data_IF_902081555673
#
_entry.id   IF_902081555673
#
_cell.length_a   1.000
_cell.length_b   1.000
_cell.length_c   1.000
_cell.angle_alpha   90.00
_cell.angle_beta   90.00
_cell.angle_gamma   90.00
#
_symmetry.space_group_name_H-M   'P 1'
#
loop_
_entity.id
_entity.type
_entity.pdbx_description
1 polymer ?
#
# COMPACT_ATOMS: atom_id res chain seq x y z
N UNK A 1 4.66 -25.66 -0.40
CA UNK A 1 4.44 -24.21 0.35
C UNK A 1 4.43 -23.15 -0.51
N UNK A 2 3.98 -22.47 -1.64
CA UNK A 2 4.69 -21.01 -2.09
C UNK A 2 4.40 -19.94 -1.49
N UNK A 3 5.37 -19.28 -1.34
CA UNK A 3 5.27 -17.72 -0.84
C UNK A 3 5.47 -16.69 -1.35
N UNK A 4 4.21 -16.27 -1.63
CA UNK A 4 3.80 -15.10 -2.41
C UNK A 4 4.44 -13.82 -1.63
N UNK A 5 5.58 -12.92 -1.76
CA UNK A 5 5.26 -11.86 -0.96
C UNK A 5 4.36 -11.10 -1.14
N UNK A 6 3.33 -10.48 -0.52
CA UNK A 6 2.25 -9.81 -0.65
C UNK A 6 2.57 -8.15 -1.25
N UNK A 7 2.21 -8.10 -2.26
CA UNK A 7 2.46 -6.53 -3.08
C UNK A 7 1.15 -5.72 -2.94
N UNK A 8 2.00 -4.56 -1.71
CA UNK A 8 1.05 -3.43 -1.59
C UNK A 8 1.87 -1.94 -2.19
N UNK A 9 1.00 -1.04 -2.63
CA UNK A 9 1.32 0.01 -3.03
C UNK A 9 0.42 1.20 -1.78
N UNK A 10 1.22 2.06 -0.80
CA UNK A 10 0.61 2.90 -0.24
C UNK A 10 1.10 4.42 -1.49
N UNK A 11 0.04 5.19 -1.46
CA UNK A 11 0.87 6.66 -2.23
C UNK A 11 -0.26 7.98 -1.83
N UNK A 12 0.39 8.62 -1.34
CA UNK A 12 -0.34 10.25 -1.14
C UNK A 12 -0.54 10.89 -2.65
N UNK A 13 -2.01 11.05 -2.53
CA UNK A 13 -2.71 11.82 -3.41
C UNK A 13 -2.68 13.30 -2.95
N UNK A 14 -2.17 14.70 -3.65
CA UNK A 14 -1.47 15.45 -2.86
C UNK A 14 -1.64 16.63 -4.13
N UNK A 15 -1.68 18.00 -3.52
CA UNK A 15 -2.03 19.24 -4.97
C UNK A 15 -0.46 19.20 -5.85
N UNK A 16 0.59 18.44 -5.27
CA UNK A 16 2.00 19.04 -6.08
C UNK A 16 2.04 17.77 -7.21
N UNK A 17 2.58 18.37 -8.35
CA UNK A 17 3.05 17.28 -9.24
C UNK A 17 3.78 16.13 -9.07
N UNK A 18 4.65 16.24 -7.78
CA UNK A 18 5.03 15.30 -7.35
C UNK A 18 4.87 14.16 -6.57
N UNK A 19 3.37 14.28 -6.16
CA UNK A 19 2.72 13.41 -5.46
C UNK A 19 2.40 11.99 -6.16
N UNK A 20 3.15 11.28 -5.54
CA UNK A 20 2.93 9.34 -6.26
C UNK A 20 1.44 9.24 -6.70
N UNK A 21 0.67 9.69 -5.69
CA UNK A 21 -1.12 8.92 -5.85
C UNK A 21 -1.65 10.04 -7.26
N UNK A 22 -0.70 10.82 -7.45
CA UNK A 22 -1.92 12.05 -8.27
C UNK A 22 -2.11 12.87 -7.59
N UNK A 23 -2.23 14.09 -8.60
CA UNK A 23 -2.55 15.19 -7.96
C UNK A 23 -3.94 15.99 -7.69
N UNK A 24 -5.46 14.85 -8.34
CA UNK A 24 -6.43 14.90 -7.87
C UNK A 24 -7.22 13.81 -6.98
N UNK A 25 -7.61 14.34 -6.20
CA UNK A 25 -8.29 13.11 -5.57
C UNK A 25 -9.92 12.83 -6.17
N UNK A 26 -10.38 13.86 -7.19
CA UNK A 26 -11.69 13.53 -8.28
C UNK A 26 -11.07 12.81 -9.46
N UNK A 27 -9.79 13.18 -9.78
CA UNK A 27 -8.88 12.25 -11.26
C UNK A 27 -9.00 10.91 -10.67
N UNK A 28 -8.60 10.77 -9.39
CA UNK A 28 -8.27 9.00 -8.79
C UNK A 28 -9.53 8.95 -8.65
N UNK A 29 -10.68 8.78 -8.48
CA UNK A 29 -11.68 8.69 -8.32
C UNK A 29 -12.18 8.14 -9.63
N UNK A 30 -12.44 9.55 -10.67
CA UNK A 30 -12.74 9.37 -11.50
C UNK A 30 -11.96 7.97 -12.23
N UNK A 31 -10.58 7.71 -12.07
CA UNK A 31 -10.00 6.56 -12.85
C UNK A 31 -10.06 5.33 -12.40
N UNK A 32 -10.32 5.11 -10.57
CA UNK A 32 -11.01 3.82 -10.72
C UNK A 32 -12.42 3.17 -10.04
N UNK A 33 -12.81 4.39 -10.44
CA UNK A 33 -14.55 3.88 -10.82
C UNK A 33 -15.01 3.80 -11.75
N UNK A 34 -13.93 4.21 -12.95
CA UNK A 34 -14.25 4.47 -14.79
C UNK A 34 -15.85 5.23 -14.89
N UNK A 35 -16.01 6.29 -13.85
CA UNK A 35 -16.81 7.50 -14.09
C UNK A 35 -16.40 8.58 -14.21
N UNK A 36 -16.69 9.25 -15.47
CA UNK A 36 -16.86 10.58 -15.43
C UNK A 36 -17.34 11.47 -14.24
N UNK A 37 -15.64 12.38 -13.89
CA UNK A 37 -16.11 13.34 -12.72
C UNK A 37 -15.87 14.63 -13.43
N UNK A 38 -16.59 15.58 -12.24
CA UNK A 38 -16.22 17.22 -12.81
C UNK A 38 -15.65 17.79 -11.38
N UNK A 39 -14.08 18.16 -11.19
CA UNK A 39 -13.58 18.72 -10.12
C UNK A 39 -14.34 20.12 -9.65
N UNK A 40 -14.90 20.51 -8.79
CA UNK A 40 -15.32 21.75 -8.46
C UNK A 40 -13.97 22.85 -7.80
N UNK A 41 -12.76 22.11 -7.58
CA UNK A 41 -11.71 22.98 -7.10
C UNK A 41 -11.02 23.17 -8.15
N UNK A 42 -10.74 22.46 -9.33
CA UNK A 42 -10.09 23.33 -10.64
C UNK A 42 -10.90 23.33 -11.30
N UNK A 43 -12.27 23.32 -11.98
CA UNK A 43 -13.18 23.94 -12.79
C UNK A 43 -12.87 22.22 -13.99
N UNK A 44 -12.28 20.95 -14.02
CA UNK A 44 -12.22 20.19 -14.66
C UNK A 44 -12.74 19.28 -14.62
N UNK A 45 -13.34 18.75 -15.82
CA UNK A 45 -14.06 17.46 -16.25
C UNK A 45 -12.77 15.96 -16.54
N UNK A 46 -12.83 15.13 -15.79
CA UNK A 46 -11.89 13.92 -15.78
C UNK A 46 -12.59 12.74 -16.12
N UNK A 47 -12.14 12.53 -17.52
CA UNK A 47 -12.91 11.73 -18.46
C UNK A 47 -11.69 10.33 -17.91
N UNK A 48 -12.08 9.05 -17.41
CA UNK A 48 -11.10 7.87 -17.37
C UNK A 48 -11.14 7.14 -18.99
N UNK A 49 -10.09 6.57 -19.04
CA UNK A 49 -9.33 6.11 -20.21
C UNK A 49 -10.84 4.54 -20.03
N UNK A 50 -11.75 4.76 -20.94
CA UNK A 50 -12.55 3.45 -20.96
C UNK A 50 -11.81 2.01 -20.89
N UNK A 51 -12.11 1.08 -20.28
CA UNK A 51 -11.68 -0.17 -19.96
C UNK A 51 -12.77 -1.40 -19.44
N UNK A 52 -13.38 -2.40 -19.56
CA UNK A 52 -14.46 -3.27 -19.10
C UNK A 52 -13.49 -4.01 -18.06
N UNK A 53 -12.70 -3.49 -17.24
CA UNK A 53 -11.80 -4.51 -16.14
C UNK A 53 -12.21 -3.92 -14.62
N UNK A 54 -13.58 -3.14 -14.62
CA UNK A 54 -14.41 -2.99 -13.57
C UNK A 54 -14.73 -3.87 -13.00
N UNK A 55 -14.95 -4.39 -11.67
CA UNK A 55 -15.92 -5.44 -11.29
C UNK A 55 -16.89 -4.64 -10.35
N UNK A 56 -16.09 -4.01 -9.12
CA UNK A 56 -16.38 -3.82 -8.47
C UNK A 56 -16.21 -2.08 -8.26
N UNK A 57 -17.20 -1.06 -7.41
CA UNK A 57 -16.68 0.25 -7.20
C UNK A 57 -18.04 0.56 -5.65
N UNK A 58 -17.26 0.55 -4.53
CA UNK A 58 -18.19 0.93 -3.24
C UNK A 58 -17.30 2.32 -2.23
N UNK A 59 -18.53 3.28 -2.20
CA UNK A 59 -17.83 3.92 -0.86
C UNK A 59 -18.65 3.22 0.39
N UNK A 60 -17.26 3.30 1.51
CA UNK A 60 -18.14 2.81 2.92
C UNK A 60 -17.72 4.12 3.77
N UNK A 61 -18.71 4.32 4.45
CA UNK A 61 -18.63 5.50 5.75
C UNK A 61 -18.93 5.13 6.93
N UNK A 62 -18.05 5.62 7.90
CA UNK A 62 -18.13 6.16 9.32
C UNK A 62 -19.28 6.68 10.31
N UNK A 63 -20.19 6.21 10.87
CA UNK A 63 -21.39 6.52 11.19
C UNK A 63 -21.44 7.93 11.25
N UNK A 64 -20.64 8.90 11.47
CA UNK A 64 -20.66 10.19 11.57
C UNK A 64 -20.98 11.12 9.99
N UNK A 65 -20.42 10.55 9.05
CA UNK A 65 -20.16 10.74 7.59
C UNK A 65 -21.86 10.98 7.39
N UNK A 66 -21.85 12.37 6.47
CA UNK A 66 -22.76 12.79 5.80
C UNK A 66 -23.14 11.58 4.72
N UNK A 67 -24.70 11.08 4.51
CA UNK A 67 -24.93 9.95 3.73
C UNK A 67 -24.54 10.45 2.17
N UNK A 68 -25.02 11.66 1.73
CA UNK A 68 -24.38 12.18 0.33
C UNK A 68 -23.08 11.85 0.21
N UNK A 69 -22.15 11.11 1.14
CA UNK A 69 -20.79 11.01 0.48
C UNK A 69 -20.40 9.78 0.61
N UNK A 70 -21.73 8.85 0.14
CA UNK A 70 -21.72 7.74 -0.53
C UNK A 70 -21.62 7.80 -1.70
N UNK A 71 -22.05 8.93 -2.44
CA UNK A 71 -21.48 9.12 -3.99
C UNK A 71 -20.16 9.70 -3.98
N UNK A 72 -19.14 8.73 -4.86
CA UNK A 72 -17.78 9.35 -5.09
C UNK A 72 -17.69 10.84 -5.28
N UNK A 73 -18.28 11.28 -6.09
CA UNK A 73 -18.22 12.39 -6.91
C UNK A 73 -18.10 13.68 -5.63
N UNK A 74 -19.52 13.36 -5.13
CA UNK A 74 -19.66 14.16 -3.56
C UNK A 74 -18.49 14.02 -2.42
N UNK A 75 -18.11 12.65 -2.06
CA UNK A 75 -17.35 12.93 -1.31
C UNK A 75 -15.43 13.66 -1.32
N UNK A 76 -15.18 13.08 -3.09
CA UNK A 76 -14.43 13.84 -3.33
C UNK A 76 -13.91 15.04 -3.73
N UNK A 77 -14.78 15.59 -3.92
CA UNK A 77 -14.82 17.34 -4.32
C UNK A 77 -15.00 18.16 -2.42
N UNK A 78 -15.86 17.54 -1.70
CA UNK A 78 -16.11 17.83 -0.96
C UNK A 78 -14.56 17.97 -0.11
N UNK A 79 -13.64 16.82 0.49
CA UNK A 79 -12.51 17.04 0.04
C UNK A 79 -11.24 18.03 -0.33
N UNK A 80 -11.67 17.78 -1.47
CA UNK A 80 -10.79 18.61 -2.45
C UNK A 80 -11.23 20.34 -2.21
N UNK A 81 -12.11 20.62 -1.70
CA UNK A 81 -12.63 21.83 -1.03
C UNK A 81 -12.31 22.36 0.12
N UNK A 82 -12.56 21.38 1.20
CA UNK A 82 -11.91 21.17 2.44
C UNK A 82 -10.42 21.77 2.14
N UNK A 83 -9.49 21.09 1.28
CA UNK A 83 -7.53 21.12 1.89
C UNK A 83 -7.32 21.84 1.74
N UNK A 84 -6.53 22.07 2.31
CA UNK A 84 -5.33 23.83 1.51
C UNK A 84 -5.02 23.97 0.16
N UNK A 85 -5.07 24.98 -0.11
CA UNK A 85 -4.86 25.21 -1.79
C UNK A 85 -3.09 25.02 -1.94
N UNK A 86 -2.25 24.95 -0.54
CA UNK A 86 -1.01 24.60 -0.84
C UNK A 86 -0.58 23.36 -2.29
N UNK A 87 0.85 23.65 -2.55
CA UNK A 87 0.82 22.43 -3.34
C UNK A 87 1.67 21.31 -2.32
N UNK A 88 1.80 21.31 -1.12
CA UNK A 88 2.15 20.60 0.18
C UNK A 88 0.55 19.87 0.75
N UNK A 89 -0.31 20.12 0.02
CA UNK A 89 -1.58 19.53 0.78
C UNK A 89 -1.95 18.23 0.57
N UNK A 90 -1.97 17.47 1.35
CA UNK A 90 -2.48 15.92 1.16
C UNK A 90 -3.96 15.76 0.77
N UNK A 91 -4.12 14.87 0.05
CA UNK A 91 -5.82 15.04 -0.30
C UNK A 91 -6.18 14.21 0.13
N UNK A 92 -5.66 12.88 -0.07
CA UNK A 92 -6.31 11.29 0.36
C UNK A 92 -5.41 10.67 0.18
N UNK A 93 -5.18 9.36 0.94
CA UNK A 93 -4.03 8.23 0.51
C UNK A 93 -4.61 7.19 -0.45
N UNK A 94 -3.82 6.87 -0.81
CA UNK A 94 -4.29 5.56 -2.42
C UNK A 94 -3.39 4.07 -1.64
N UNK A 95 -4.25 3.46 -2.07
CA UNK A 95 -3.49 1.96 -1.44
C UNK A 95 -4.02 1.14 -2.41
N UNK A 96 -3.15 0.62 -3.37
CA UNK A 96 -3.16 -0.40 -4.35
C UNK A 96 -2.77 -2.18 -3.39
N UNK A 97 -3.72 -3.18 -4.01
CA UNK A 97 -3.61 -4.42 -3.27
C UNK A 97 -3.64 -5.34 -4.73
N UNK A 98 -2.73 -5.86 -4.72
CA UNK A 98 -3.08 -7.27 -5.44
C UNK A 98 -3.79 -8.58 -4.96
N UNK A 99 -4.72 -8.85 -5.38
CA UNK A 99 -5.57 -10.05 -4.85
C UNK A 99 -5.35 -11.80 -5.61
N UNK A 100 -5.77 -12.37 -4.83
CA UNK A 100 -5.59 -14.10 -5.73
C UNK A 100 -6.12 -14.25 -6.78
N UNK A 101 -5.96 -14.28 -7.62
CA UNK A 101 -6.47 -14.96 -8.90
C UNK A 101 -7.50 -15.63 -9.12
N UNK A 102 -7.13 -16.34 -7.96
CA UNK A 102 -7.91 -17.80 -7.74
C UNK A 102 -9.59 -17.19 -7.20
N UNK A 103 -9.65 -16.18 -6.76
CA UNK A 103 -10.66 -15.87 -6.01
C UNK A 103 -11.74 -15.44 -7.57
N UNK A 104 -13.09 -15.54 -6.92
CA UNK A 104 -14.33 -15.22 -7.87
C UNK A 104 -14.73 -14.35 -7.24
N UNK A 105 -15.44 -13.04 -7.79
CA UNK A 105 -15.56 -11.50 -7.52
C UNK A 105 -16.33 -11.44 -6.49
N UNK A 106 -17.10 -12.06 -6.18
CA UNK A 106 -18.03 -12.53 -5.05
C UNK A 106 -16.86 -12.38 -3.53
N UNK A 107 -16.81 -13.61 -3.50
CA UNK A 107 -14.89 -13.18 -2.62
C UNK A 107 -14.36 -12.44 -2.34
N UNK A 108 -13.74 -12.02 -3.36
CA UNK A 108 -13.23 -10.63 -3.24
C UNK A 108 -14.03 -9.64 -2.95
N UNK A 109 -14.83 -9.19 -3.22
CA UNK A 109 -15.67 -8.14 -2.61
C UNK A 109 -15.84 -7.97 -1.33
N UNK A 110 -16.54 -9.62 -0.60
CA UNK A 110 -17.02 -9.82 0.23
C UNK A 110 -15.88 -9.56 1.70
N UNK A 111 -14.16 -10.55 1.17
CA UNK A 111 -13.14 -10.21 1.79
C UNK A 111 -12.93 -8.47 2.01
N UNK A 112 -12.58 -7.77 0.92
CA UNK A 112 -12.50 -5.98 0.72
C UNK A 112 -12.98 -5.35 0.93
N UNK A 113 -14.28 -5.75 1.41
CA UNK A 113 -15.54 -4.69 1.91
C UNK A 113 -14.98 -4.96 3.49
N UNK A 114 -15.29 -6.20 3.93
CA UNK A 114 -14.38 -6.64 5.53
C UNK A 114 -13.28 -5.82 5.80
N UNK A 115 -11.91 -6.31 5.03
CA UNK A 115 -11.08 -5.54 5.35
C UNK A 115 -11.17 -3.83 5.49
N UNK A 116 -11.70 -3.47 4.77
CA UNK A 116 -11.71 -2.03 4.15
C UNK A 116 -12.63 -1.50 5.54
N UNK A 117 -13.86 -1.79 5.67
CA UNK A 117 -15.00 -1.76 7.04
C UNK A 117 -13.70 -1.75 8.05
N UNK A 118 -12.97 -2.75 8.97
CA UNK A 118 -12.63 -3.38 10.40
C UNK A 118 -10.78 -2.13 10.02
N UNK A 119 -10.46 -1.66 8.95
CA UNK A 119 -8.85 -1.46 8.91
C UNK A 119 -9.40 0.14 9.02
N UNK A 120 -10.47 1.01 8.14
CA UNK A 120 -10.29 2.29 8.18
C UNK A 120 -11.66 2.81 8.19
N UNK A 121 -12.72 2.00 7.83
CA UNK A 121 -13.96 2.75 8.15
C UNK A 121 -14.21 2.95 9.51
N UNK A 122 -13.78 1.77 10.45
CA UNK A 122 -14.42 1.59 11.91
C UNK A 122 -13.49 2.23 12.36
N UNK A 123 -12.49 3.19 12.00
CA UNK A 123 -11.14 4.17 12.76
C UNK A 123 -11.69 5.57 11.89
N UNK A 124 -13.11 5.68 11.33
CA UNK A 124 -13.19 7.08 11.06
C UNK A 124 -13.01 7.28 9.81
N UNK A 125 -12.21 6.73 8.69
CA UNK A 125 -12.16 7.11 7.80
C UNK A 125 -13.29 6.89 6.52
N UNK A 126 -13.71 8.02 5.56
CA UNK A 126 -14.19 7.60 4.59
C UNK A 126 -13.21 6.72 3.32
N UNK A 127 -13.84 5.78 2.83
CA UNK A 127 -12.78 4.88 1.94
C UNK A 127 -14.15 4.57 0.73
N UNK A 128 -12.79 4.77 -0.55
CA UNK A 128 -13.66 4.40 -1.78
C UNK A 128 -12.68 3.32 -2.30
N UNK A 129 -13.48 1.80 -1.93
CA UNK A 129 -12.80 1.01 -3.17
C UNK A 129 -13.09 -0.05 -4.69
N UNK A 130 -12.36 -0.24 -4.96
CA UNK A 130 -12.80 -0.43 -6.52
C UNK A 130 -11.68 -1.63 -6.66
N UNK A 131 -12.55 -2.21 -7.35
CA UNK A 131 -11.60 -3.86 -7.86
C UNK A 131 -11.99 -4.30 -9.21
N UNK A 132 -10.72 -4.54 -9.57
CA UNK A 132 -10.52 -4.47 -11.18
C UNK A 132 -9.86 -5.49 -11.62
N UNK A 133 -10.12 -6.34 -12.48
CA UNK A 133 -9.62 -7.76 -13.26
C UNK A 133 -9.15 -7.16 -14.68
N UNK A 134 -7.93 -7.23 -14.95
CA UNK A 134 -7.22 -6.81 -15.86
C UNK A 134 -6.25 -7.24 -16.30
N UNK A 135 -5.64 -7.62 -17.37
CA UNK A 135 -4.77 -8.52 -17.87
C UNK A 135 -2.97 -7.62 -17.72
N UNK A 136 -2.29 -8.67 -16.85
CA UNK A 136 -1.29 -8.18 -16.95
C UNK A 136 -0.30 -8.09 -18.44
N UNK A 137 0.37 -7.08 -18.68
CA UNK A 137 0.74 -7.03 -20.48
C UNK A 137 1.91 -7.47 -20.36
N UNK A 138 2.74 -7.65 -19.55
CA UNK A 138 3.88 -8.86 -19.56
C UNK A 138 3.60 -10.48 -19.26
N UNK A 139 2.87 -10.40 -18.55
CA UNK A 139 2.85 -12.17 -18.67
C UNK A 139 1.39 -12.66 -19.01
N UNK A 140 0.39 -11.36 -19.74
CA UNK A 140 -0.63 -12.31 -20.14
C UNK A 140 -1.75 -13.13 -19.02
N UNK A 141 -1.41 -13.01 -17.64
CA UNK A 141 -2.53 -13.16 -16.87
C UNK A 141 -2.89 -12.90 -16.10
N UNK A 142 -4.46 -13.48 -15.53
CA UNK A 142 -5.26 -12.43 -14.52
C UNK A 142 -4.30 -11.16 -13.57
N UNK A 143 -4.78 -10.37 -13.46
CA UNK A 143 -4.28 -9.72 -12.79
C UNK A 143 -5.52 -8.68 -11.86
N UNK A 144 -6.03 -9.51 -10.81
CA UNK A 144 -6.91 -9.10 -9.66
C UNK A 144 -6.19 -8.29 -8.74
N UNK A 145 -6.99 -6.93 -8.79
CA UNK A 145 -6.57 -5.81 -7.25
C UNK A 145 -7.56 -5.34 -7.08
N UNK A 146 -6.82 -4.65 -6.06
CA UNK A 146 -8.12 -4.04 -5.36
C UNK A 146 -7.40 -2.11 -5.14
N UNK A 147 -8.24 -0.89 -5.57
CA UNK A 147 -7.76 0.31 -5.42
C UNK A 147 -8.43 0.89 -4.04
N UNK A 148 -8.22 1.09 -2.64
CA UNK A 148 -8.54 1.87 -1.98
C UNK A 148 -8.14 3.44 -2.04
N UNK A 149 -8.95 3.76 -2.04
CA UNK A 149 -8.81 5.73 -1.72
C UNK A 149 -9.09 5.37 -0.34
N UNK A 150 -8.37 6.14 0.44
CA UNK A 150 -8.73 6.82 2.51
C UNK A 150 -8.81 8.51 2.38
N UNK A 151 -9.96 9.01 2.93
CA UNK A 151 -9.65 10.22 3.56
C UNK A 151 -8.69 10.32 4.09
N UNK A 152 -7.82 11.93 5.00
CA UNK A 152 -7.11 12.09 6.22
C UNK A 152 -7.70 13.08 6.82
N UNK A 153 -9.04 13.40 6.97
CA UNK A 153 -9.77 13.85 8.05
C UNK A 153 -10.82 13.16 8.41
N UNK A 154 -10.73 13.09 10.01
CA UNK A 154 -12.05 12.81 10.40
C UNK A 154 -13.53 13.37 9.93
N UNK A 155 -14.09 12.88 10.08
CA UNK A 155 -15.36 13.50 10.71
C UNK A 155 -15.51 13.63 11.63
N UNK A 156 -16.73 14.71 12.18
CA UNK A 156 -16.91 14.80 13.31
C UNK A 156 -18.15 14.18 13.81
N UNK A 157 -18.97 14.79 15.19
CA UNK A 157 -19.97 13.91 15.45
C UNK A 157 -21.11 14.70 14.47
N UNK A 158 -21.15 16.37 14.05
CA UNK A 158 -22.08 16.97 13.28
C UNK A 158 -21.84 16.64 12.04
N UNK A 159 -21.06 15.85 11.82
CA UNK A 159 -20.65 15.59 10.04
C UNK A 159 -19.93 16.31 9.65
N UNK A 160 -18.90 17.27 9.90
CA UNK A 160 -18.40 18.47 9.58
C UNK A 160 -16.87 17.62 9.59
N UNK A 161 -16.08 18.20 8.40
CA UNK A 161 -14.37 17.66 8.46
C UNK A 161 -13.94 18.23 9.65
N UNK A 162 -13.12 17.23 10.82
CA UNK A 162 -11.95 17.47 11.70
C UNK A 162 -10.46 18.13 11.13
N UNK A 163 -10.20 18.71 11.56
CA UNK A 163 -8.50 18.62 11.45
C UNK A 163 -7.85 17.66 11.75
N UNK A 164 -7.19 17.56 10.54
CA UNK A 164 -5.10 16.68 10.45
C UNK A 164 -4.65 16.75 11.27
N UNK A 165 -4.09 18.10 11.65
CA UNK A 165 -3.09 18.23 12.81
C UNK A 165 -3.74 19.27 14.08
N UNK A 166 -3.30 19.57 15.44
CA UNK A 166 -3.51 20.42 16.13
C UNK A 166 -2.49 21.34 16.58
N UNK A 167 -2.38 22.25 16.36
CA UNK A 167 -0.92 23.08 17.10
C UNK A 167 -0.98 23.33 19.01
N UNK A 168 -0.17 22.13 19.13
CA UNK A 168 0.34 22.01 20.79
C UNK A 168 1.18 23.86 21.21
N UNK A 169 0.33 25.14 21.75
CA UNK A 169 1.71 25.71 21.92
C UNK A 169 2.43 25.69 23.47
N UNK A 170 3.62 26.18 23.06
CA UNK A 170 4.84 26.35 24.17
C UNK A 170 4.50 27.73 25.28
N UNK A 171 3.78 26.88 26.21
CA UNK A 171 3.53 27.85 27.47
C UNK A 171 4.70 28.63 28.31
N UNK A 172 4.74 29.51 28.51
CA UNK A 172 5.61 30.09 29.58
C UNK A 172 5.22 29.07 31.22
N UNK A 173 5.87 30.02 32.36
CA UNK A 173 5.09 29.43 33.96
C UNK A 173 4.53 30.35 34.14
N UNK A 174 3.47 31.34 33.57
CA UNK A 174 2.44 31.70 33.77
C UNK A 174 1.35 31.44 32.53
N UNK A 175 1.71 30.70 32.03
CA UNK A 175 0.55 30.14 31.05
C UNK A 175 0.85 30.69 29.92
N UNK A 176 1.28 32.02 29.41
CA UNK A 176 1.36 32.66 28.11
C UNK A 176 2.11 32.12 27.04
N UNK A 177 1.47 31.81 25.87
CA UNK A 177 1.90 31.09 24.54
C UNK A 177 3.49 31.80 24.67
N UNK A 178 4.44 31.24 24.25
CA UNK A 178 6.43 31.59 23.95
C UNK A 178 6.18 32.32 22.30
N UNK A 179 6.75 33.56 22.36
CA UNK A 179 7.00 33.80 21.16
C UNK A 179 8.57 33.54 20.96
N UNK A 180 8.79 33.06 19.20
CA UNK A 180 9.68 33.20 18.51
C UNK A 180 10.28 34.86 18.05
N UNK A 181 11.65 34.29 18.05
CA UNK A 181 12.88 35.85 17.36
C UNK A 181 12.02 36.48 16.63
N UNK A 182 11.12 35.71 15.79
CA UNK A 182 10.43 36.30 14.15
C UNK A 182 9.02 36.93 14.73
N UNK A 183 8.65 36.69 15.72
CA UNK A 183 6.87 37.10 16.19
C UNK A 183 5.99 36.23 16.35
N UNK A 184 6.76 34.96 15.68
CA UNK A 184 5.24 33.85 15.64
C UNK A 184 5.38 32.89 16.68
N UNK A 185 4.38 32.52 17.61
CA UNK A 185 4.14 31.45 18.53
C UNK A 185 5.02 30.25 18.71
N UNK A 186 5.75 29.73 19.28
CA UNK A 186 6.14 28.49 19.52
C UNK A 186 5.50 27.78 19.82
N UNK A 187 5.58 26.42 18.82
CA UNK A 187 4.33 25.40 18.58
C UNK A 187 4.65 23.81 18.02
N UNK A 188 4.58 22.94 18.76
CA UNK A 188 4.83 22.12 17.91
C UNK A 188 3.19 21.00 17.10
N UNK A 189 3.42 20.50 16.27
CA UNK A 189 2.55 20.08 15.87
C UNK A 189 1.71 18.55 16.27
N UNK A 190 0.78 18.23 16.76
CA UNK A 190 0.06 16.86 16.95
C UNK A 190 -0.73 16.11 16.07
N UNK A 191 -0.67 15.17 15.39
CA UNK A 191 -1.39 14.00 14.80
C UNK A 191 -2.72 13.87 15.03
N UNK A 192 -3.97 14.06 14.93
CA UNK A 192 -4.85 14.16 15.69
C UNK A 192 -6.04 13.00 15.97
N UNK A 193 -5.02 12.06 14.43
CA UNK A 193 -5.91 10.85 14.44
C UNK A 193 -4.91 9.67 14.41
N UNK A 194 -3.64 10.06 14.50
CA UNK A 194 -2.59 8.96 14.04
C UNK A 194 -2.93 8.17 12.99
N UNK A 195 -3.19 8.63 11.93
CA UNK A 195 -3.42 7.50 10.73
C UNK A 195 -1.81 8.02 10.05
N UNK A 196 -1.20 8.85 10.09
CA UNK A 196 -0.09 8.86 9.29
C UNK A 196 1.14 8.19 10.00
N UNK A 197 0.64 7.32 11.21
CA UNK A 197 1.79 6.82 11.99
C UNK A 197 2.44 5.02 10.57
N UNK A 198 3.98 5.16 10.62
CA UNK A 198 4.27 3.70 10.38
C UNK A 198 3.47 2.25 10.79
N UNK A 199 3.37 2.17 11.86
CA UNK A 199 2.81 1.64 12.45
C UNK A 199 1.80 0.55 11.75
N UNK A 200 0.75 1.91 11.65
CA UNK A 200 -0.52 1.38 10.93
C UNK A 200 -0.43 0.99 9.74
N UNK A 201 0.84 1.49 8.12
CA UNK A 201 0.78 0.67 7.39
C UNK A 201 1.39 -0.62 7.55
N UNK A 202 2.28 -0.85 8.44
CA UNK A 202 2.65 -2.82 8.76
C UNK A 202 1.17 -3.30 9.40
N UNK A 203 0.59 -2.62 10.16
CA UNK A 203 -1.14 -3.53 10.36
C UNK A 203 -1.57 -3.75 9.62
N UNK A 204 -1.81 -2.81 8.74
CA UNK A 204 -2.65 -3.07 7.80
C UNK A 204 -2.45 -3.97 6.56
N UNK A 205 -0.81 -4.30 6.53
CA UNK A 205 0.09 -4.97 5.72
C UNK A 205 -0.03 -6.23 5.92
N UNK A 206 0.07 -6.41 7.62
CA UNK A 206 -0.05 -7.97 8.26
C UNK A 206 -1.91 -8.36 8.26
N UNK A 207 -2.08 -7.71 8.57
CA UNK A 207 -3.88 -7.92 8.63
C UNK A 207 -4.67 -8.37 7.00
N UNK A 208 -3.96 -7.86 6.11
CA UNK A 208 -4.07 -7.87 4.82
C UNK A 208 -3.53 -9.62 4.33
N UNK A 209 -2.23 -9.73 4.74
CA UNK A 209 -1.85 -11.60 4.39
C UNK A 209 -2.41 -12.18 5.37
N UNK A 210 -2.85 -11.87 6.54
CA UNK A 210 -3.42 -12.90 7.52
C UNK A 210 -4.66 -13.50 6.69
N UNK A 211 -5.45 -12.42 6.70
CA UNK A 211 -6.77 -12.23 5.56
C UNK A 211 -6.75 -13.22 5.00
N UNK A 212 -6.36 -12.93 4.05
CA UNK A 212 -5.83 -13.65 2.46
C UNK A 212 -5.03 -15.13 2.99
N UNK A 213 -4.77 -15.33 4.16
CA UNK A 213 -4.05 -16.85 4.25
C UNK A 213 -5.11 -17.91 4.61
N UNK A 214 -6.08 -17.17 5.79
CA UNK A 214 -7.39 -17.56 6.32
C UNK A 214 -8.43 -17.84 5.31
N UNK A 215 -8.39 -17.17 4.37
CA UNK A 215 -9.55 -17.36 3.37
C UNK A 215 -9.03 -18.22 2.39
N UNK A 216 -8.09 -18.39 1.96
CA UNK A 216 -6.96 -19.43 1.13
C UNK A 216 -7.38 -20.21 1.48
N UNK A 217 -7.04 -21.01 3.02
CA UNK A 217 -7.22 -22.28 4.04
C UNK A 217 -8.30 -22.63 4.21
N UNK A 218 -9.21 -22.02 4.07
CA UNK A 218 -11.10 -22.07 4.26
C UNK A 218 -11.54 -22.26 2.91
N UNK A 219 -10.78 -21.89 2.09
CA UNK A 219 -11.22 -22.23 0.40
C UNK A 219 -10.75 -23.73 -0.35
N UNK A 220 -9.92 -24.16 0.55
CA UNK A 220 -8.53 -25.30 -0.26
C UNK A 220 -7.22 -24.63 -1.19
N UNK A 221 -7.30 -23.35 -0.76
CA UNK A 221 -6.21 -22.47 -1.72
C UNK A 221 -4.34 -22.65 -1.18
N UNK A 222 -4.30 -23.86 -0.30
CA UNK A 222 -3.13 -23.80 0.76
C UNK A 222 -2.24 -23.94 -0.18
N UNK A 223 -1.92 -23.85 -1.14
CA UNK A 223 -0.33 -23.98 -2.11
C UNK A 223 0.16 -22.35 -1.97
N UNK A 224 -0.58 -21.32 -1.68
CA UNK A 224 -0.36 -20.09 -2.14
C UNK A 224 -0.49 -19.28 -0.55
N UNK A 225 1.08 -19.35 0.02
CA UNK A 225 0.70 -18.49 1.32
C UNK A 225 1.45 -17.12 1.31
N UNK A 226 0.94 -15.81 1.75
CA UNK A 226 1.29 -14.61 1.32
C UNK A 226 1.52 -13.71 2.40
N UNK A 227 3.12 -13.47 2.40
CA UNK A 227 3.80 -12.98 3.30
C UNK A 227 3.84 -11.73 3.68
N UNK A 228 3.60 -10.60 4.28
CA UNK A 228 3.53 -9.50 4.41
C UNK A 228 4.81 -8.90 5.26
N UNK A 229 5.75 -9.55 5.41
CA UNK A 229 7.55 -9.18 5.94
C UNK A 229 8.05 -8.99 4.39
N UNK A 230 8.99 -7.85 4.58
CA UNK A 230 9.80 -7.70 3.21
C UNK A 230 10.95 -8.83 3.53
N UNK A 231 12.00 -9.18 2.39
CA UNK A 231 12.70 -10.34 2.38
C UNK A 231 13.67 -9.99 3.81
N UNK A 232 14.18 -8.32 4.41
CA UNK A 232 15.08 -8.86 5.15
C UNK A 232 14.52 -8.87 6.66
N UNK A 233 13.39 -8.79 6.75
CA UNK A 233 12.37 -9.60 7.72
C UNK A 233 12.43 -10.85 8.18
N UNK A 234 11.88 -11.37 6.75
CA UNK A 234 12.62 -12.63 6.89
C UNK A 234 13.35 -13.59 6.64
N UNK A 235 14.71 -12.81 7.35
CA UNK A 235 15.80 -13.55 6.93
C UNK A 235 16.53 -13.61 5.44
N UNK A 236 16.14 -13.11 4.49
CA UNK A 236 16.56 -13.42 3.15
C UNK A 236 17.53 -12.46 2.83
N UNK A 237 18.38 -13.36 1.99
CA UNK A 237 19.54 -12.11 1.41
C UNK A 237 18.73 -11.85 0.13
N UNK A 238 18.18 -12.07 -0.64
CA UNK A 238 17.21 -12.00 -1.71
C UNK A 238 16.98 -10.28 -1.75
N UNK A 239 17.67 -9.64 -2.74
CA UNK A 239 17.51 -8.42 -3.24
C UNK A 239 16.15 -8.25 -3.87
N UNK A 240 15.00 -6.91 -3.57
CA UNK A 240 14.26 -7.21 -3.67
C UNK A 240 14.29 -5.95 -5.65
N UNK A 241 13.70 -6.46 -6.44
CA UNK A 241 13.71 -5.47 -7.45
C UNK A 241 12.89 -4.54 -7.05
N UNK A 242 13.12 -3.00 -7.67
CA UNK A 242 12.47 -1.98 -8.15
C UNK A 242 11.07 -1.83 -9.12
N UNK A 243 10.19 -1.01 -8.61
CA UNK A 243 9.29 -1.03 -9.48
C UNK A 243 9.64 -0.06 -10.60
N UNK A 244 9.41 -0.62 -11.88
CA UNK A 244 9.96 -0.08 -12.94
C UNK A 244 9.49 1.28 -13.13
N UNK A 245 7.45 1.54 -13.37
CA UNK A 245 6.71 2.73 -13.83
C UNK A 245 6.40 2.30 -15.01
N UNK A 246 5.24 2.64 -15.26
CA UNK A 246 4.75 2.74 -16.75
C UNK A 246 5.35 2.95 -17.77
N UNK A 247 6.11 4.66 -17.73
CA UNK A 247 7.04 4.55 -18.79
C UNK A 247 8.11 3.72 -18.87
N UNK A 248 8.91 3.11 -18.44
CA UNK A 248 9.78 2.60 -18.43
C UNK A 248 9.44 0.70 -18.62
N UNK A 249 8.42 0.24 -18.20
CA UNK A 249 7.62 -0.67 -18.02
C UNK A 249 7.18 -0.91 -20.05
N UNK A 250 7.00 0.22 -20.56
CA UNK A 250 6.35 0.77 -21.84
C UNK A 250 7.63 0.21 -22.66
N UNK A 251 8.99 0.96 -22.62
CA UNK A 251 9.74 1.02 -22.98
C UNK A 251 10.76 -0.48 -22.87
N UNK A 252 10.78 -1.43 -21.92
CA UNK A 252 11.45 -3.05 -21.69
C UNK A 252 10.25 -3.18 -22.63
N UNK A 253 8.80 -3.37 -22.60
CA UNK A 253 8.57 -4.52 -23.20
C UNK A 253 8.62 -3.97 -24.95
N UNK A 254 8.96 -2.67 -25.15
CA UNK A 254 8.99 -2.24 -26.87
C UNK A 254 10.52 -2.86 -27.12
N UNK A 255 11.61 -3.39 -26.27
CA UNK A 255 12.83 -4.13 -26.32
C UNK A 255 13.92 -3.17 -25.77
N UNK A 256 13.27 -1.84 -25.64
CA UNK A 256 14.16 -0.41 -25.20
C UNK A 256 15.30 -0.66 -23.74
N UNK A 257 16.20 -0.66 -23.57
CA UNK A 257 16.42 -0.76 -21.86
C UNK A 257 16.61 0.31 -21.92
N UNK A 258 16.44 0.58 -20.16
CA UNK A 258 15.92 1.69 -19.38
C UNK A 258 16.73 1.43 -18.12
N UNK A 259 17.56 2.54 -17.58
CA UNK A 259 18.35 2.56 -16.10
C UNK A 259 17.72 1.82 -15.14
N UNK A 260 16.17 1.64 -15.02
CA UNK A 260 15.57 1.14 -13.82
C UNK A 260 15.49 -0.52 -14.64
N UNK A 261 15.59 -0.50 -15.54
CA UNK A 261 15.18 -1.98 -16.28
C UNK A 261 16.73 -2.76 -16.15
N UNK A 262 18.04 -1.62 -16.30
CA UNK A 262 19.54 -2.75 -16.53
C UNK A 262 18.95 -2.38 -14.47
N UNK A 263 19.19 -1.53 -13.49
CA UNK A 263 19.05 -1.89 -12.03
C UNK A 263 18.34 -3.66 -11.77
N UNK A 264 17.52 -3.74 -12.20
CA UNK A 264 16.99 -4.93 -11.98
C UNK A 264 17.25 -6.04 -12.71
N UNK A 265 17.93 -6.02 -14.01
CA UNK A 265 18.86 -6.84 -14.25
C UNK A 265 19.77 -7.37 -13.44
N UNK A 266 20.64 -6.25 -12.82
CA UNK A 266 21.63 -6.43 -11.84
C UNK A 266 21.46 -7.15 -10.50
N UNK A 267 20.40 -6.92 -10.21
CA UNK A 267 19.52 -7.33 -9.34
C UNK A 267 19.40 -8.88 -9.27
N UNK A 268 18.93 -9.39 -10.40
CA UNK A 268 18.49 -11.02 -10.86
C UNK A 268 20.36 -11.55 -11.14
N UNK A 269 21.13 -10.87 -11.21
CA UNK A 269 22.52 -11.19 -11.63
C UNK A 269 22.70 -11.21 -10.25
N UNK A 270 22.58 -10.74 -9.19
CA UNK A 270 23.61 -10.80 -7.63
C UNK A 270 22.47 -11.77 -6.92
N UNK A 271 21.49 -11.77 -7.30
CA UNK A 271 20.61 -12.93 -6.33
C UNK A 271 20.39 -14.14 -6.79
N UNK A 272 21.13 -14.44 -8.47
CA UNK A 272 21.45 -15.85 -8.60
C UNK A 272 23.11 -16.15 -7.86
N UNK A 273 23.64 -14.97 -8.23
CA UNK A 273 24.96 -15.42 -7.50
C UNK A 273 24.87 -15.90 -6.17
N UNK A 274 23.66 -14.86 -5.21
CA UNK A 274 23.90 -15.26 -3.59
C UNK A 274 23.18 -16.74 -3.49
N UNK A 275 22.13 -17.31 -4.69
CA UNK A 275 21.73 -18.49 -3.95
C UNK A 275 22.67 -19.75 -4.61
N UNK A 276 23.59 -19.45 -5.84
CA UNK A 276 24.67 -19.97 -6.02
C UNK A 276 25.84 -20.81 -4.95
N UNK A 277 25.45 -19.25 -4.08
CA UNK A 277 27.32 -19.18 -3.09
C UNK A 277 26.32 -20.62 -1.85
N UNK A 278 24.91 -19.97 -1.83
CA UNK A 278 24.29 -20.81 -0.62
C UNK A 278 24.27 -22.15 -0.74
N UNK A 279 24.20 -22.58 -2.35
CA UNK A 279 23.71 -23.91 -2.57
C UNK A 279 25.68 -24.73 -2.64
N UNK A 280 26.38 -24.22 -3.07
CA UNK A 280 28.07 -24.52 -2.52
C UNK A 280 28.36 -24.80 -1.32
N UNK A 281 27.70 -23.47 -0.72
CA UNK A 281 28.27 -23.46 1.28
C UNK A 281 27.18 -24.73 1.89
N UNK A 282 26.50 -24.97 1.15
CA UNK A 282 25.08 -26.34 1.70
C UNK A 282 25.88 -27.39 1.56
N UNK A 283 26.72 -27.54 0.27
CA UNK A 283 27.05 -28.98 0.00
C UNK A 283 28.54 -29.28 0.61
N UNK A 284 28.86 -28.28 0.80
CA UNK A 284 30.43 -28.06 1.84
C UNK A 284 29.81 -28.71 2.86
N UNK A 285 29.25 -28.02 3.57
CA UNK A 285 28.64 -28.25 4.55
C UNK A 285 28.36 -29.85 5.21
N UNK A 286 27.44 -30.83 4.26
CA UNK A 286 26.79 -31.92 3.73
C UNK A 286 28.51 -32.47 3.58
N UNK A 287 29.12 -32.67 3.16
CA UNK A 287 30.63 -32.92 2.43
C UNK A 287 31.01 -33.15 4.10
N UNK A 288 31.40 -32.20 5.02
CA UNK A 288 31.91 -32.03 6.20
C UNK A 288 31.60 -32.95 6.65
N UNK A 289 30.26 -32.59 7.43
CA UNK A 289 29.00 -33.77 8.23
C UNK A 289 29.30 -34.94 7.95
N UNK A 290 29.66 -35.51 6.43
CA UNK A 290 29.80 -36.75 5.86
C UNK A 290 31.55 -37.55 6.43
N UNK A 291 31.95 -36.43 6.27
CA UNK A 291 33.73 -37.17 6.62
C UNK A 291 33.93 -36.72 8.36
N UNK A 292 33.34 -35.92 9.26
CA UNK A 292 33.13 -36.07 10.79
C UNK A 292 32.50 -37.35 11.52
N UNK A 293 31.37 -37.78 10.60
CA UNK A 293 30.80 -38.76 10.83
C UNK A 293 31.40 -40.45 10.73
N UNK A 294 32.57 -40.10 9.63
CA UNK A 294 33.25 -41.20 9.09
C UNK A 294 34.44 -41.49 9.58
N UNK A 295 34.97 -40.35 10.19
CA UNK A 295 36.13 -40.77 11.76
C UNK A 295 35.93 -41.96 12.57
N UNK A 296 36.14 -43.05 12.72
CA UNK A 296 36.22 -44.25 13.69
C UNK A 296 36.37 -42.93 15.34
N UNK A 297 35.70 -42.93 16.31
CA UNK A 297 36.35 -42.64 17.94
C UNK A 297 37.45 -43.36 18.02
N UNK A 298 38.77 -43.52 18.05
CA UNK A 298 39.68 -44.11 18.51
C UNK A 298 39.56 -43.91 19.92
N UNK A 299 39.16 -44.96 20.96
CA UNK A 299 39.07 -45.11 22.24
C UNK A 299 40.65 -44.87 22.60
N UNK A 300 40.87 -43.30 23.07
CA UNK A 300 41.92 -43.54 24.14
C UNK A 300 42.27 -44.50 25.09
N UNK A 301 42.71 -45.31 25.20
CA UNK A 301 42.62 -46.29 26.29
C UNK A 301 43.96 -45.82 26.68
N UNK A 302 43.72 -45.44 28.25
CA UNK A 302 44.84 -44.85 28.91
C UNK A 302 45.48 -46.31 29.47
N UNK A 303 46.49 -47.06 29.43
CA UNK A 303 47.26 -47.87 30.36
C UNK A 303 47.97 -46.75 31.22
#
# INVERSE_FOLDING_TARGET
MAVKNLSTRVAIIGRGAKCRGGSSAVDKSAYISRTTMYSEYDGTTYYPKYTEDLVHNEVMLPVNAPAEYSDPSVLWNSVEMRESKSAKAQLARSYKINLPNEWSYELAIEVMRDYVKRNFVDDGMCAQFAIHDSENPNTHQRNLHCHIMLTMRPILEDGSWGDKQKKIYALDADGNKIRKKNGQYKCTTQDVTGWNSRENARKWRKDLADTINAVNDKNGLRENFWEHRSFAEQGLDTIPQIHLGEKASALERAGIQTERGNVNRRIMEQNKAILTAKMLVAKAEEQLQKLVNSKPVEAVRNT
#
